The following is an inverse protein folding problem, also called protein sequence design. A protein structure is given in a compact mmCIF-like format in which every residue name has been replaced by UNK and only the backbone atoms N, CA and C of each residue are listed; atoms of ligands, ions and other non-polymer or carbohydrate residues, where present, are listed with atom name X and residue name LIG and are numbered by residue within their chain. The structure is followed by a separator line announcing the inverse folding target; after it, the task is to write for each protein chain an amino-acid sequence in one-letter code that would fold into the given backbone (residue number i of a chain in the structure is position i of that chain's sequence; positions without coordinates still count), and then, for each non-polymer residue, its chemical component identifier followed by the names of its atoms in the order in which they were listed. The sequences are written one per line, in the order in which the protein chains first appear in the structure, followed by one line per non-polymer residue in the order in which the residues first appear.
data_IF_818702847221
#
_entry.id   IF_818702847221
#
_cell.length_a   1.000
_cell.length_b   1.000
_cell.length_c   1.000
_cell.angle_alpha   90.00
_cell.angle_beta   90.00
_cell.angle_gamma   90.00
#
_symmetry.space_group_name_H-M   'P 1'
#
loop_
_entity.id
_entity.type
_entity.pdbx_description
1 polymer ?
#
# COMPACT_ATOMS: atom_id res chain seq x y z
N UNK A 1 -17.82 1.37 27.17
CA UNK A 1 -16.75 2.00 26.44
C UNK A 1 -17.77 3.14 26.01
N UNK A 2 -17.76 4.21 26.65
CA UNK A 2 -18.65 5.25 26.56
C UNK A 2 -19.12 5.54 24.75
N UNK A 3 -20.54 5.73 24.19
CA UNK A 3 -21.41 5.39 23.26
C UNK A 3 -20.51 6.71 22.02
N UNK A 4 -20.27 7.72 22.68
CA UNK A 4 -19.46 8.56 21.98
C UNK A 4 -18.44 8.81 21.84
N UNK A 5 -17.70 7.75 22.37
CA UNK A 5 -16.28 7.53 21.65
C UNK A 5 -16.47 6.78 20.68
N UNK A 6 -16.91 5.85 20.72
CA UNK A 6 -17.23 4.77 19.73
C UNK A 6 -17.67 5.62 18.08
N UNK A 7 -18.68 6.74 18.09
CA UNK A 7 -19.23 7.61 17.42
C UNK A 7 -18.32 8.51 16.63
N UNK A 8 -17.60 8.74 17.84
CA UNK A 8 -16.07 9.94 16.92
C UNK A 8 -15.52 8.88 15.67
N UNK A 9 -14.85 7.23 16.60
CA UNK A 9 -13.85 6.77 15.66
C UNK A 9 -14.64 6.42 14.66
N UNK A 10 -16.42 5.95 14.79
CA UNK A 10 -16.71 5.74 13.25
C UNK A 10 -16.39 6.75 12.43
N UNK A 11 -16.55 8.12 12.57
CA UNK A 11 -16.60 9.21 11.78
C UNK A 11 -15.26 9.56 11.48
N UNK A 12 -14.28 9.44 12.06
CA UNK A 12 -13.24 9.14 11.84
C UNK A 12 -12.44 8.37 11.03
N UNK A 13 -13.09 7.58 10.91
CA UNK A 13 -12.18 6.51 9.93
C UNK A 13 -13.56 6.51 8.83
N UNK A 14 -14.54 7.01 8.25
CA UNK A 14 -15.35 7.29 7.23
C UNK A 14 -14.62 8.56 6.57
N UNK A 15 -14.65 9.57 7.36
CA UNK A 15 -13.73 10.60 6.89
C UNK A 15 -12.42 10.47 6.18
N UNK A 16 -11.75 9.43 6.91
CA UNK A 16 -10.43 9.28 6.47
C UNK A 16 -10.14 8.78 4.94
N UNK A 17 -11.16 7.13 4.92
CA UNK A 17 -11.66 6.35 3.71
C UNK A 17 -12.28 7.65 2.68
N UNK A 18 -13.17 8.90 2.94
CA UNK A 18 -13.53 9.31 2.03
C UNK A 18 -12.08 10.42 1.15
N UNK A 19 -11.39 10.47 2.10
CA UNK A 19 -10.32 11.29 1.25
C UNK A 19 -9.14 10.59 0.53
N UNK A 20 -9.15 9.04 0.33
CA UNK A 20 -8.23 8.18 -0.30
C UNK A 20 -8.78 7.79 -1.26
N UNK A 21 -10.65 7.31 -1.17
CA UNK A 21 -11.36 7.54 -2.60
C UNK A 21 -11.12 8.27 -3.30
N UNK A 22 -10.52 9.42 -3.06
CA UNK A 22 -10.55 10.10 -4.45
C UNK A 22 -9.39 10.41 -5.18
N UNK A 23 -8.43 9.02 -5.20
CA UNK A 23 -6.95 9.39 -5.36
C UNK A 23 -5.65 10.37 -4.65
N UNK A 24 -6.59 10.97 -3.90
CA UNK A 24 -5.46 12.00 -3.45
C UNK A 24 -4.47 11.69 -2.18
N UNK A 25 -4.32 10.42 -2.37
CA UNK A 25 -3.23 9.80 -1.45
C UNK A 25 -1.92 9.87 -2.06
N UNK A 26 -1.06 10.15 -1.19
CA UNK A 26 0.18 11.00 -1.40
C UNK A 26 1.12 9.11 -1.29
N UNK A 27 1.32 8.94 -2.31
CA UNK A 27 2.02 7.52 -2.25
C UNK A 27 3.26 7.07 -2.59
N UNK A 28 4.13 7.74 -1.33
CA UNK A 28 5.19 7.23 -1.43
C UNK A 28 6.41 6.51 -2.25
N UNK A 29 7.54 6.25 -2.36
CA UNK A 29 8.63 5.15 -3.12
C UNK A 29 8.23 4.17 -2.47
N UNK A 30 8.67 4.35 -1.27
CA UNK A 30 8.38 2.78 -0.24
C UNK A 30 7.11 2.41 -0.31
N UNK A 31 6.17 2.64 0.28
CA UNK A 31 4.81 2.15 -0.08
C UNK A 31 4.59 1.64 -1.59
N UNK A 32 4.87 2.18 -2.29
CA UNK A 32 5.23 1.62 -4.09
C UNK A 32 5.84 0.11 -3.83
N UNK A 33 7.09 0.20 -3.25
CA UNK A 33 7.77 -1.14 -3.49
C UNK A 33 7.45 -1.87 -2.45
N UNK A 34 6.63 -1.69 -0.88
CA UNK A 34 6.17 -2.43 -0.04
C UNK A 34 4.92 -2.93 -1.09
N UNK A 35 3.82 -2.96 -2.07
CA UNK A 35 3.05 -2.64 -2.78
C UNK A 35 2.98 -4.00 -3.75
N UNK A 36 4.64 -3.69 -4.49
CA UNK A 36 5.15 -4.34 -5.57
C UNK A 36 5.11 -5.62 -4.82
N UNK A 37 5.90 -6.09 -4.17
CA UNK A 37 6.16 -7.30 -3.07
C UNK A 37 5.08 -7.91 -2.79
N UNK A 38 4.01 -7.18 -2.11
CA UNK A 38 2.75 -7.86 -2.11
C UNK A 38 2.00 -8.38 -2.69
N UNK A 39 1.72 -7.50 -4.14
CA UNK A 39 1.39 -8.42 -5.33
C UNK A 39 2.14 -9.16 -5.72
N UNK A 40 3.46 -9.93 -5.66
CA UNK A 40 4.16 -10.64 -5.91
C UNK A 40 3.75 -11.93 -5.30
N UNK A 41 3.36 -11.63 -3.66
CA UNK A 41 3.06 -12.56 -2.80
C UNK A 41 2.06 -13.04 -3.03
N UNK A 42 0.65 -12.28 -2.88
CA UNK A 42 -0.39 -12.75 -3.22
C UNK A 42 -0.78 -13.31 -5.03
N UNK A 43 -0.51 -12.62 -5.88
CA UNK A 43 -0.92 -12.92 -7.29
C UNK A 43 0.68 -14.00 -7.54
N UNK A 44 1.65 -14.12 -7.84
CA UNK A 44 2.42 -15.18 -8.05
C UNK A 44 3.13 -16.41 -6.62
N UNK A 45 2.27 -15.71 -5.52
CA UNK A 45 2.41 -17.03 -4.57
C UNK A 45 3.54 -17.20 -3.89
N UNK A 46 4.70 -15.90 -4.34
CA UNK A 46 6.01 -15.80 -3.73
C UNK A 46 5.73 -15.56 -2.35
N UNK A 47 5.82 -15.98 -1.12
CA UNK A 47 5.56 -15.63 -0.32
C UNK A 47 7.07 -15.43 0.50
N UNK A 48 7.16 -14.26 1.04
CA UNK A 48 7.87 -13.48 1.56
C UNK A 48 8.16 -14.43 3.01
N UNK A 49 9.56 -14.11 3.89
CA UNK A 49 9.90 -14.63 5.17
C UNK A 49 10.84 -13.23 5.72
N UNK A 50 10.96 -12.40 4.89
CA UNK A 50 11.52 -11.13 4.97
C UNK A 50 10.67 -10.16 4.98
N UNK A 51 10.81 -9.15 5.59
CA UNK A 51 10.06 -7.59 5.50
C UNK A 51 11.05 -6.61 4.95
N UNK A 52 10.16 -5.29 4.56
CA UNK A 52 11.25 -4.23 3.96
C UNK A 52 12.56 -4.12 4.26
N UNK A 53 13.37 -4.23 3.84
CA UNK A 53 15.42 -3.67 4.47
C UNK A 53 15.18 -2.29 5.53
N UNK A 54 16.40 -1.94 6.21
CA UNK A 54 16.22 -1.67 7.13
C UNK A 54 17.08 -0.74 6.65
N UNK A 55 17.32 0.53 7.51
CA UNK A 55 18.35 1.76 7.72
C UNK A 55 19.67 0.55 7.35
N UNK A 56 19.90 -0.36 8.67
CA UNK A 56 21.59 -1.24 8.30
C UNK A 56 21.17 -2.46 7.49
N UNK A 57 22.57 -2.81 6.98
CA UNK A 57 22.86 -3.70 6.11
C UNK A 57 22.73 -5.11 6.62
N UNK A 58 21.84 -5.80 6.63
CA UNK A 58 22.52 -7.18 7.15
C UNK A 58 21.49 -7.31 8.31
N UNK A 59 20.33 -6.30 8.23
CA UNK A 59 18.95 -6.33 9.02
C UNK A 59 17.56 -5.78 8.49
N UNK A 60 17.23 -7.22 8.55
CA UNK A 60 15.53 -7.19 7.53
C UNK A 60 14.71 -7.16 8.33
N UNK A 61 13.98 -6.59 8.37
CA UNK A 61 11.89 -6.48 9.07
C UNK A 61 11.22 -7.82 8.92
N UNK A 62 10.52 -8.28 10.12
CA UNK A 62 9.72 -9.01 9.53
C UNK A 62 8.52 -8.94 8.58
N UNK A 63 8.50 -10.02 8.18
CA UNK A 63 7.18 -10.09 6.55
C UNK A 63 5.95 -9.86 7.29
N UNK A 64 5.47 -9.22 8.97
CA UNK A 64 4.08 -8.90 9.08
C UNK A 64 3.56 -8.04 8.38
N UNK A 65 4.69 -7.16 8.08
CA UNK A 65 4.01 -5.98 7.30
C UNK A 65 3.20 -6.46 5.80
N UNK A 66 3.79 -7.27 4.95
CA UNK A 66 3.43 -7.47 3.93
C UNK A 66 2.15 -8.45 4.26
N UNK A 67 2.17 -9.22 5.04
CA UNK A 67 0.64 -10.24 5.44
C UNK A 67 -0.22 -9.09 5.72
N UNK A 68 0.17 -8.01 6.67
CA UNK A 68 -1.22 -7.28 6.83
C UNK A 68 -1.48 -6.87 5.65
N UNK A 69 -0.91 -6.05 4.63
CA UNK A 69 -1.01 -5.47 3.47
C UNK A 69 -1.26 -6.22 2.48
N UNK A 70 -1.43 -7.76 2.18
CA UNK A 70 -1.69 -8.76 1.78
C UNK A 70 -3.34 -8.53 1.80
N UNK A 71 -4.14 -8.30 3.17
CA UNK A 71 -5.38 -8.27 3.36
C UNK A 71 -6.21 -7.42 2.29
N UNK A 72 -6.05 -6.19 2.79
CA UNK A 72 -6.44 -5.44 2.30
C UNK A 72 -6.30 -5.19 0.64
N UNK A 73 -5.36 -5.70 0.24
CA UNK A 73 -4.73 -5.78 -1.44
C UNK A 73 -6.17 -6.79 -1.80
N UNK A 74 -6.13 -8.15 -0.88
CA UNK A 74 -7.22 -9.15 -1.77
C UNK A 74 -8.85 -8.34 -1.77
N UNK A 75 -8.72 -7.84 -0.44
CA UNK A 75 -10.21 -7.51 -0.34
C UNK A 75 -10.21 -6.14 -1.41
N UNK A 76 -9.70 -5.37 -2.08
CA UNK A 76 -9.57 -4.49 -2.92
C UNK A 76 -9.75 -5.09 -4.55
N UNK A 77 -9.39 -6.31 -4.51
CA UNK A 77 -9.10 -6.82 -5.95
C UNK A 77 -7.60 -6.49 -6.53
N UNK A 78 -6.84 -6.25 -5.99
CA UNK A 78 -5.66 -5.49 -6.23
C UNK A 78 -5.28 -4.47 -7.84
N UNK A 79 -6.78 -3.91 -7.56
CA UNK A 79 -6.99 -2.83 -8.81
C UNK A 79 -7.25 -1.45 -8.39
N UNK A 80 -7.54 -1.19 -7.49
CA UNK A 80 -7.52 0.59 -7.22
C UNK A 80 -6.32 1.30 -6.87
N UNK A 81 -5.36 1.19 -6.00
CA UNK A 81 -4.36 2.11 -5.56
C UNK A 81 -2.88 1.61 -6.46
N UNK A 82 -3.17 0.47 -7.42
CA UNK A 82 -1.92 0.66 -8.08
C UNK A 82 -2.06 0.88 -9.35
N UNK A 83 -4.00 1.18 -10.14
CA UNK A 83 -3.94 1.47 -11.73
C UNK A 83 -3.29 2.88 -11.86
N UNK A 84 -4.23 3.84 -11.37
CA UNK A 84 -3.79 5.16 -10.82
C UNK A 84 -2.42 5.43 -10.83
N UNK A 85 -1.41 4.97 -10.25
CA UNK A 85 -0.06 5.02 -10.35
C UNK A 85 0.39 4.94 -11.49
N UNK A 86 0.48 3.84 -11.23
CA UNK A 86 0.89 3.11 -12.69
C UNK A 86 0.31 3.25 -14.04
N UNK A 87 -0.74 3.42 -14.09
CA UNK A 87 -1.35 3.11 -15.36
C UNK A 87 -0.98 4.72 -16.17
N UNK A 88 -1.16 5.67 -15.08
CA UNK A 88 -1.55 6.80 -15.77
C UNK A 88 -0.42 8.06 -15.39
N UNK A 89 0.19 7.96 -14.50
CA UNK A 89 1.07 9.14 -14.22
C UNK A 89 2.74 8.46 -13.75
N UNK A 90 2.90 7.21 -13.33
CA UNK A 90 4.57 6.61 -14.11
C UNK A 90 4.55 6.52 -15.15
N UNK A 91 3.82 6.38 -16.17
CA UNK A 91 4.51 6.39 -17.72
C UNK A 91 4.72 8.16 -17.82
N UNK A 92 4.43 8.77 -17.03
CA UNK A 92 4.71 10.51 -17.50
C UNK A 92 6.43 10.75 -16.72
N UNK A 93 6.61 9.79 -15.76
CA UNK A 93 7.84 10.21 -14.78
C UNK A 93 9.40 9.69 -15.43
N UNK A 94 8.79 7.87 -16.26
CA UNK A 94 10.22 7.31 -17.18
C UNK A 94 10.22 7.63 -18.54
N UNK A 95 9.34 8.37 -19.46
CA UNK A 95 9.82 8.97 -20.27
C UNK A 95 11.00 9.93 -20.44
N UNK A 96 11.55 10.66 -19.35
CA UNK A 96 12.16 11.72 -19.04
C UNK A 96 13.46 11.42 -18.35
N UNK A 97 13.78 9.54 -18.87
CA UNK A 97 15.22 9.00 -18.35
C UNK A 97 15.51 8.22 -19.61
N UNK A 98 15.04 8.20 -20.70
CA UNK A 98 14.78 7.23 -21.47
C UNK A 98 14.90 7.82 -23.27
N UNK A 99 15.17 9.56 -23.37
CA UNK A 99 15.49 10.10 -24.45
C UNK A 99 16.48 10.89 -24.14
#
# INVERSE_FOLDING_TARGET
MNKTIIIILIIGIIYRLSLISNGSFLFNMDNARDMVDVREMVVLHKFRLTGPTSAIEGFFNGPGWYYLLAIPFLLSGGGSLWTDYYGNRAVGGWRLFLT
#
